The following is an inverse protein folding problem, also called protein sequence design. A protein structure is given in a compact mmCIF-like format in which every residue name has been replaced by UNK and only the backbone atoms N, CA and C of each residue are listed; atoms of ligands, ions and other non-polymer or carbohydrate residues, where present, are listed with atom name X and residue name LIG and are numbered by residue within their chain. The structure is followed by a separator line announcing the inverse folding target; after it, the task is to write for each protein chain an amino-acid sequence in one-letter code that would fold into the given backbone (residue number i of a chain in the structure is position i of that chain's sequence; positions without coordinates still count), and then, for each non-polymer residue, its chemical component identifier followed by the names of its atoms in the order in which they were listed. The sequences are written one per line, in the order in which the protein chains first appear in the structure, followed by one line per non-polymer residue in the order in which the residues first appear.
data_IF_019248935900
#
_entry.id   IF_019248935900
#
_cell.length_a   1.000
_cell.length_b   1.000
_cell.length_c   1.000
_cell.angle_alpha   90.00
_cell.angle_beta   90.00
_cell.angle_gamma   90.00
#
_symmetry.space_group_name_H-M   'P 1'
#
loop_
_entity.id
_entity.type
_entity.pdbx_description
1 polymer ?
#
# COMPACT_ATOMS: atom_id res chain seq x y z
N UNK A 1 9.98 52.17 -24.84
CA UNK A 1 10.37 51.59 -23.36
C UNK A 1 9.80 50.15 -22.65
N UNK A 2 9.86 49.16 -22.79
CA UNK A 2 8.68 48.29 -22.53
C UNK A 2 9.96 47.25 -21.53
N UNK A 3 9.37 47.48 -20.63
CA UNK A 3 10.19 46.64 -19.48
C UNK A 3 9.39 45.41 -19.03
N UNK A 4 10.38 44.48 -19.87
CA UNK A 4 9.71 42.96 -19.38
C UNK A 4 9.94 42.35 -18.19
N UNK A 5 9.17 42.04 -17.38
CA UNK A 5 8.73 41.83 -15.91
C UNK A 5 9.64 40.30 -15.96
N UNK A 6 10.99 40.06 -14.94
CA UNK A 6 11.39 38.90 -14.41
C UNK A 6 10.73 38.03 -13.58
N UNK A 7 9.34 38.68 -12.90
CA UNK A 7 9.28 38.04 -11.58
C UNK A 7 8.26 36.79 -11.95
N UNK A 8 7.75 36.99 -12.84
CA UNK A 8 6.81 35.22 -13.33
C UNK A 8 7.63 34.08 -13.83
N UNK A 9 8.92 34.27 -14.06
CA UNK A 9 9.84 33.09 -14.20
C UNK A 9 10.31 32.82 -12.80
N UNK A 10 10.50 33.69 -12.49
CA UNK A 10 11.33 33.29 -10.84
C UNK A 10 10.74 32.26 -9.83
N UNK A 11 9.38 32.87 -10.15
CA UNK A 11 8.48 32.43 -9.04
C UNK A 11 7.79 30.97 -9.33
N UNK A 12 7.46 30.83 -10.94
CA UNK A 12 7.71 29.90 -11.60
C UNK A 12 8.69 29.08 -11.44
N UNK A 13 9.85 29.15 -11.37
CA UNK A 13 10.79 28.17 -10.93
C UNK A 13 11.10 28.26 -9.26
N UNK A 14 10.78 28.93 -8.65
CA UNK A 14 10.59 28.81 -7.00
C UNK A 14 9.35 27.51 -6.86
N UNK A 15 8.02 27.45 -7.27
CA UNK A 15 7.29 26.96 -7.25
C UNK A 15 7.60 25.55 -8.32
N UNK A 16 8.62 25.44 -8.95
CA UNK A 16 9.02 23.97 -9.13
C UNK A 16 10.13 23.60 -8.74
N UNK A 17 10.85 24.27 -7.41
CA UNK A 17 11.62 24.07 -6.63
C UNK A 17 11.77 23.48 -4.88
N UNK A 18 9.98 23.71 -5.33
CA UNK A 18 8.96 23.66 -3.75
C UNK A 18 8.34 21.99 -4.41
N UNK A 19 8.40 21.26 -5.16
CA UNK A 19 8.40 19.95 -5.62
C UNK A 19 8.93 19.10 -4.85
N UNK A 20 7.81 18.99 -3.56
CA UNK A 20 8.51 17.63 -2.75
C UNK A 20 9.61 16.96 -3.41
N UNK A 21 10.59 16.03 -3.10
CA UNK A 21 11.38 15.49 -3.87
C UNK A 21 10.15 13.83 -3.82
N UNK A 22 10.00 13.68 -5.17
CA UNK A 22 8.72 13.36 -5.53
C UNK A 22 8.78 11.83 -4.46
N UNK A 23 7.79 11.17 -3.52
CA UNK A 23 7.88 10.46 -2.73
C UNK A 23 8.28 9.20 -3.20
N UNK A 24 8.79 8.57 -2.79
CA UNK A 24 9.51 7.12 -3.37
C UNK A 24 8.23 6.49 -3.93
N UNK A 25 8.35 5.93 -5.09
CA UNK A 25 7.19 4.84 -5.94
C UNK A 25 8.06 3.66 -5.79
N UNK A 26 6.27 2.97 -6.03
CA UNK A 26 7.02 1.30 -5.84
C UNK A 26 7.90 0.80 -7.03
N UNK A 27 8.21 1.23 -7.59
CA UNK A 27 8.98 1.27 -9.14
C UNK A 27 10.81 1.31 -8.29
N UNK A 28 10.68 2.54 -7.59
CA UNK A 28 12.13 3.04 -6.78
C UNK A 28 12.69 1.29 -5.70
N UNK A 29 11.67 0.61 -5.32
CA UNK A 29 11.58 -0.16 -4.58
C UNK A 29 11.58 -1.66 -5.10
N UNK A 30 11.07 -1.80 -6.23
CA UNK A 30 10.99 -2.79 -7.03
C UNK A 30 12.25 -3.30 -7.57
N UNK A 31 13.06 -2.03 -8.08
CA UNK A 31 13.96 -2.07 -9.17
C UNK A 31 15.89 -2.48 -8.80
N UNK A 32 15.73 -3.22 -7.50
CA UNK A 32 17.11 -3.99 -6.65
C UNK A 32 16.49 -4.15 -5.22
N UNK A 33 17.07 -5.24 -5.25
CA UNK A 33 17.05 -6.35 -3.92
C UNK A 33 17.14 -5.08 -2.75
N UNK A 34 18.24 -4.17 -2.58
CA UNK A 34 18.29 -3.01 -1.45
C UNK A 34 16.73 -2.36 -1.23
N UNK A 35 16.09 -1.99 -2.89
CA UNK A 35 14.61 -1.20 -2.35
C UNK A 35 13.64 -2.37 -2.01
N UNK A 36 13.53 -3.32 -2.20
CA UNK A 36 12.87 -4.68 -1.49
C UNK A 36 13.35 -4.50 -0.10
N UNK A 37 14.43 -4.35 0.40
CA UNK A 37 14.31 -4.65 2.01
C UNK A 37 14.39 -3.27 2.80
N UNK A 38 14.75 -2.24 1.65
CA UNK A 38 14.45 -0.57 2.45
C UNK A 38 12.53 -0.76 2.92
N UNK A 39 12.31 -1.13 1.72
CA UNK A 39 10.52 -1.33 1.41
C UNK A 39 9.86 -1.98 2.58
N UNK A 40 10.60 -3.26 2.79
CA UNK A 40 10.39 -4.24 3.92
C UNK A 40 10.40 -3.84 5.48
N UNK A 41 11.52 -2.86 5.63
CA UNK A 41 11.97 -2.77 6.76
C UNK A 41 11.04 -0.94 7.20
N UNK A 42 10.54 -0.08 6.06
CA UNK A 42 8.90 0.44 6.06
C UNK A 42 7.59 -0.25 6.44
N UNK A 43 7.50 -1.42 6.08
CA UNK A 43 6.19 -2.56 6.37
C UNK A 43 6.29 -2.73 7.81
N UNK A 44 7.49 -3.10 8.15
CA UNK A 44 7.95 -3.32 9.47
C UNK A 44 7.69 -2.25 10.50
N UNK A 45 8.60 -1.28 10.72
CA UNK A 45 8.10 0.05 11.08
C UNK A 45 6.93 0.09 10.73
N UNK A 46 6.09 0.24 10.16
CA UNK A 46 4.64 0.58 10.21
C UNK A 46 3.87 -0.23 10.90
N UNK A 47 3.69 -1.94 10.52
CA UNK A 47 3.64 -3.09 12.15
C UNK A 47 3.57 -3.13 13.09
N UNK A 48 5.10 -2.16 13.81
CA UNK A 48 5.36 -1.94 15.08
C UNK A 48 4.46 -0.73 15.79
N UNK A 49 4.06 0.06 15.05
CA UNK A 49 3.76 1.12 15.45
C UNK A 49 1.89 0.63 14.43
N UNK A 50 1.40 -0.21 14.44
CA UNK A 50 -0.20 -0.58 13.56
C UNK A 50 -1.13 0.67 14.55
N UNK A 51 -1.04 0.33 15.92
CA UNK A 51 -1.76 1.03 17.03
C UNK A 51 -1.61 2.72 17.04
N UNK A 52 -0.68 2.91 15.88
CA UNK A 52 -0.63 4.44 16.21
C UNK A 52 0.74 4.98 16.80
N UNK A 53 1.47 5.91 16.18
CA UNK A 53 2.70 6.36 16.64
C UNK A 53 3.37 6.92 15.02
N UNK A 54 4.97 7.21 15.50
CA UNK A 54 5.55 8.54 14.46
C UNK A 54 5.99 7.57 13.10
N UNK A 55 6.08 6.24 13.67
CA UNK A 55 6.51 5.44 12.32
C UNK A 55 5.18 5.14 11.43
N UNK A 56 3.86 5.00 11.59
CA UNK A 56 3.27 4.42 11.18
C UNK A 56 2.56 6.10 10.41
N UNK A 57 2.48 6.77 11.29
CA UNK A 57 1.83 8.31 10.87
C UNK A 57 3.03 9.10 9.63
N UNK A 58 3.79 8.99 10.23
CA UNK A 58 5.12 9.69 9.00
C UNK A 58 5.79 8.43 8.19
N UNK A 59 4.99 7.57 7.80
CA UNK A 59 5.66 6.29 7.16
C UNK A 59 5.48 6.77 5.79
N UNK A 60 6.61 6.55 4.86
CA UNK A 60 6.58 6.86 3.44
C UNK A 60 5.31 6.13 2.56
N UNK A 61 5.05 4.80 3.21
CA UNK A 61 3.84 4.48 2.49
C UNK A 61 2.87 4.87 2.82
N UNK A 62 1.86 6.13 3.24
CA UNK A 62 1.05 6.88 3.07
C UNK A 62 0.62 7.35 2.10
N UNK A 63 1.87 7.46 1.03
CA UNK A 63 1.97 7.67 -0.38
C UNK A 63 1.57 7.06 -1.57
N UNK A 64 1.38 5.47 -1.05
CA UNK A 64 1.61 4.17 -1.72
C UNK A 64 -0.69 4.54 -2.17
N UNK A 65 -0.37 4.56 -3.56
CA UNK A 65 -2.02 4.58 -4.52
C UNK A 65 -3.22 3.58 -3.47
N UNK A 66 -3.14 2.59 -2.95
CA UNK A 66 -3.57 1.73 -2.63
C UNK A 66 -3.75 2.55 -1.00
N UNK A 67 -2.86 3.51 -0.14
CA UNK A 67 -3.44 4.07 0.56
C UNK A 67 -4.31 5.40 0.77
N UNK A 68 -3.94 6.14 -0.85
CA UNK A 68 -4.82 7.04 -1.47
C UNK A 68 -6.51 6.83 -1.59
N UNK A 69 -6.39 5.55 -2.40
CA UNK A 69 -7.72 4.64 -2.56
C UNK A 69 -8.59 4.20 -1.06
N UNK A 70 -7.57 3.90 -0.13
CA UNK A 70 -8.35 3.78 0.84
C UNK A 70 -8.54 5.09 1.83
N UNK A 71 -8.21 5.96 1.78
CA UNK A 71 -8.15 7.76 2.62
C UNK A 71 -9.83 8.04 2.11
N UNK A 72 -10.88 7.53 1.10
CA UNK A 72 -11.79 8.06 0.71
C UNK A 72 -12.73 7.10 2.06
N UNK A 73 -12.26 5.66 2.42
CA UNK A 73 -12.71 5.27 3.37
C UNK A 73 -12.59 5.76 4.70
N UNK A 74 -11.77 6.16 4.98
CA UNK A 74 -10.93 6.78 6.36
C UNK A 74 -11.23 8.07 6.44
N UNK A 75 -11.92 9.04 5.93
CA UNK A 75 -12.71 10.21 6.07
C UNK A 75 -11.69 11.08 5.82
N UNK A 76 -10.06 10.75 5.10
CA UNK A 76 -9.59 11.76 4.57
C UNK A 76 -7.85 10.95 5.37
N UNK A 77 -8.08 10.42 5.89
CA UNK A 77 -7.25 9.92 7.54
C UNK A 77 -6.10 9.00 6.85
N UNK A 78 -4.78 9.53 6.42
CA UNK A 78 -3.75 9.03 5.69
C UNK A 78 -3.32 7.50 6.61
N UNK A 79 -3.32 7.67 7.81
CA UNK A 79 -2.84 7.03 9.00
C UNK A 79 -3.57 6.01 9.48
N UNK A 80 -4.97 6.04 9.44
CA UNK A 80 -6.41 5.43 9.75
C UNK A 80 -6.00 4.36 8.01
N UNK A 81 -5.76 4.99 7.13
CA UNK A 81 -6.15 4.54 5.84
C UNK A 81 -4.91 3.26 5.51
N UNK A 82 -3.55 3.54 5.95
CA UNK A 82 -2.32 2.82 5.86
C UNK A 82 -2.67 1.57 6.79
N UNK A 83 -3.13 2.02 7.89
CA UNK A 83 -3.36 0.76 8.77
C UNK A 83 -4.56 0.10 8.27
N UNK A 84 -5.52 -0.01 7.90
CA UNK A 84 -6.82 -0.51 6.78
C UNK A 84 -6.27 -1.31 5.95
N UNK A 85 -5.13 -0.98 4.86
CA UNK A 85 -4.28 -1.20 3.57
C UNK A 85 -3.43 -2.53 4.57
N UNK A 86 -3.09 -2.43 5.52
CA UNK A 86 -1.73 -3.44 6.53
C UNK A 86 -2.60 -4.69 7.28
N UNK A 87 -3.76 -4.03 7.86
CA UNK A 87 -4.76 -5.21 8.03
C UNK A 87 -5.19 -5.84 6.82
N UNK A 88 -5.69 -5.68 5.73
CA UNK A 88 -6.05 -6.13 4.83
C UNK A 88 -5.06 -6.71 4.32
N UNK A 89 -3.74 -6.60 4.29
CA UNK A 89 -2.72 -7.57 3.51
C UNK A 89 -2.32 -8.34 4.65
N UNK A 90 -2.20 -8.50 5.61
CA UNK A 90 -2.30 -9.66 6.78
C UNK A 90 -3.17 -10.74 6.27
N UNK A 91 -4.64 -10.02 6.12
CA UNK A 91 -5.67 -10.95 6.26
C UNK A 91 -5.44 -11.80 4.74
N UNK A 92 -5.16 -11.18 3.57
CA UNK A 92 -4.60 -11.66 2.18
C UNK A 92 -3.72 -13.13 2.84
N UNK A 93 -2.88 -13.14 3.83
CA UNK A 93 -1.84 -14.01 3.94
C UNK A 93 -2.79 -15.06 4.70
N UNK A 94 -4.53 -14.49 5.30
CA UNK A 94 -4.91 -16.10 5.56
C UNK A 94 -5.60 -17.05 4.62
N UNK A 95 -4.64 -18.35 5.50
CA UNK A 95 -4.94 -19.79 4.63
C UNK A 95 -6.32 -20.16 4.89
N UNK A 96 -6.63 -21.08 3.71
CA UNK A 96 -8.05 -21.34 3.52
C UNK A 96 -8.26 -22.39 4.08
N UNK A 97 -9.51 -22.78 5.12
CA UNK A 97 -9.97 -23.50 5.98
C UNK A 97 -10.11 -23.08 7.42
N UNK A 98 -10.15 -24.72 7.93
CA UNK A 98 -9.83 -24.22 9.69
C UNK A 98 -8.86 -23.76 9.88
N UNK A 99 -9.25 -22.60 11.20
CA UNK A 99 -7.86 -22.01 11.54
C UNK A 99 -7.15 -22.75 12.74
N UNK A 100 -6.22 -23.02 12.25
CA UNK A 100 -5.05 -23.65 13.19
C UNK A 100 -4.04 -23.16 14.12
N UNK A 101 -3.50 -23.24 15.28
CA UNK A 101 -2.93 -21.94 15.70
C UNK A 101 -1.36 -22.85 15.67
N UNK A 102 -0.99 -24.30 15.36
CA UNK A 102 0.19 -24.77 15.78
C UNK A 102 0.52 -25.25 14.27
N UNK A 103 -0.54 -25.28 13.00
CA UNK A 103 -0.59 -25.58 11.77
C UNK A 103 0.74 -24.83 10.75
N UNK A 104 1.78 -25.05 10.28
CA UNK A 104 2.78 -24.78 9.60
C UNK A 104 2.18 -23.29 8.61
N UNK A 105 1.34 -23.70 7.91
CA UNK A 105 0.46 -23.06 6.94
C UNK A 105 -0.32 -21.45 7.62
N UNK A 106 -0.61 -21.47 8.70
CA UNK A 106 -0.99 -20.94 9.60
C UNK A 106 -0.15 -20.07 10.51
N UNK A 107 1.05 -20.56 10.23
CA UNK A 107 2.34 -19.71 11.25
C UNK A 107 2.31 -18.14 10.92
N UNK A 108 2.65 -17.92 9.98
CA UNK A 108 2.63 -16.37 9.73
C UNK A 108 1.88 -15.60 9.84
N UNK A 109 0.64 -16.11 9.45
CA UNK A 109 -1.16 -15.19 9.41
C UNK A 109 -0.81 -15.65 11.64
N UNK A 110 -0.50 -16.17 12.20
CA UNK A 110 -0.67 -16.42 13.44
C UNK A 110 -0.03 -15.23 14.23
N UNK A 111 1.10 -15.82 13.80
CA UNK A 111 2.05 -14.47 14.49
C UNK A 111 1.68 -13.04 14.09
N UNK A 112 1.34 -12.41 12.96
CA UNK A 112 0.82 -11.28 12.47
C UNK A 112 -0.39 -10.86 13.42
N UNK A 113 -1.39 -11.89 13.27
CA UNK A 113 -2.76 -11.54 13.90
C UNK A 113 -2.54 -11.58 15.30
N UNK A 114 -1.87 -12.09 16.53
CA UNK A 114 -1.80 -11.96 17.94
C UNK A 114 -0.97 -10.90 17.79
N UNK A 115 0.24 -10.93 17.06
CA UNK A 115 1.32 -9.62 17.82
C UNK A 115 1.26 -8.08 17.48
N UNK A 116 0.81 -7.92 16.27
CA UNK A 116 0.20 -7.01 15.72
C UNK A 116 -1.13 -6.42 15.53
N UNK A 117 -1.94 -7.41 15.19
CA UNK A 117 -3.76 -6.76 15.30
C UNK A 117 -4.11 -6.83 16.29
N UNK A 118 -3.87 -7.77 17.12
CA UNK A 118 -4.09 -7.99 18.96
C UNK A 118 -3.28 -7.47 19.52
N UNK A 119 -2.06 -6.93 19.70
CA UNK A 119 -1.20 -5.96 20.13
C UNK A 119 -0.69 -6.93 21.19
N UNK A 120 -0.92 -8.73 21.35
CA UNK A 120 -0.11 -9.27 22.75
C UNK A 120 1.37 -9.08 22.30
N UNK A 121 1.80 -9.58 23.42
CA UNK A 121 3.30 -9.75 23.81
C UNK A 121 4.13 -10.83 23.40
N UNK A 122 5.63 -10.87 22.96
CA UNK A 122 5.84 -11.54 22.36
C UNK A 122 5.64 -12.62 23.42
N UNK A 123 6.04 -12.64 24.42
CA UNK A 123 5.84 -13.90 25.47
C UNK A 123 4.61 -15.13 25.33
N UNK A 124 3.47 -14.08 24.87
CA UNK A 124 2.29 -14.71 25.60
C UNK A 124 2.27 -15.50 23.92
N UNK A 125 1.88 -14.60 23.24
CA UNK A 125 2.56 -15.26 21.20
C UNK A 125 3.18 -16.42 21.46
N UNK A 126 4.31 -16.19 21.77
CA UNK A 126 5.48 -17.55 21.61
C UNK A 126 4.67 -18.76 22.38
N UNK A 127 3.83 -18.42 23.47
CA UNK A 127 3.53 -19.90 24.64
C UNK A 127 2.36 -20.12 23.67
N UNK A 128 1.39 -19.16 23.11
CA UNK A 128 0.23 -19.86 22.39
C UNK A 128 0.47 -20.44 21.17
N UNK A 129 1.67 -20.23 20.60
CA UNK A 129 2.34 -21.03 19.23
C UNK A 129 3.34 -22.02 19.74
N UNK A 130 3.45 -22.43 20.73
CA UNK A 130 4.45 -23.76 21.22
C UNK A 130 5.89 -23.30 20.41
N UNK A 131 6.05 -22.39 20.56
CA UNK A 131 7.45 -21.58 20.11
C UNK A 131 8.18 -21.22 21.18
N UNK A 132 9.39 -21.14 20.54
CA UNK A 132 10.85 -20.04 22.04
C UNK A 132 10.43 -18.57 21.32
N UNK A 133 10.91 -17.70 21.78
CA UNK A 133 10.87 -16.17 21.63
C UNK A 133 11.72 -15.84 20.56
N UNK A 134 13.19 -16.46 20.42
CA UNK A 134 13.97 -16.57 19.44
C UNK A 134 13.45 -17.07 17.76
N UNK A 135 12.71 -18.47 18.04
CA UNK A 135 11.68 -19.10 17.20
C UNK A 135 10.92 -18.14 16.64
N UNK A 136 10.03 -17.53 17.40
CA UNK A 136 9.32 -16.06 17.08
C UNK A 136 9.83 -15.00 16.34
N UNK A 137 10.74 -14.08 16.78
CA UNK A 137 11.22 -13.27 16.81
C UNK A 137 12.22 -13.72 14.72
N UNK A 138 12.36 -14.80 14.35
CA UNK A 138 12.77 -15.49 13.21
C UNK A 138 11.89 -15.87 11.99
N UNK A 139 10.79 -15.94 12.86
CA UNK A 139 9.48 -16.70 12.02
C UNK A 139 8.53 -15.13 11.49
N UNK A 140 8.14 -14.34 12.57
CA UNK A 140 8.13 -12.76 12.31
C UNK A 140 9.03 -11.91 11.18
N UNK A 141 10.30 -12.13 11.07
CA UNK A 141 11.02 -11.54 10.16
C UNK A 141 10.29 -12.17 8.67
N UNK A 142 10.16 -12.81 8.32
CA UNK A 142 9.53 -14.18 7.60
C UNK A 142 8.10 -13.20 7.25
N UNK A 143 7.51 -13.25 8.24
CA UNK A 143 5.82 -12.72 8.33
C UNK A 143 6.11 -11.03 7.36
N UNK A 144 7.05 -10.32 7.86
CA UNK A 144 7.27 -9.31 7.38
C UNK A 144 7.47 -9.29 5.98
N UNK A 145 8.38 -10.22 5.31
CA UNK A 145 8.91 -10.34 3.94
C UNK A 145 7.53 -10.71 3.03
N UNK A 146 6.53 -11.60 3.79
CA UNK A 146 5.07 -11.62 3.26
C UNK A 146 4.49 -10.37 2.86
N UNK A 147 3.86 -9.67 3.88
CA UNK A 147 3.07 -8.51 3.71
C UNK A 147 3.98 -7.71 3.08
N UNK A 148 5.27 -7.51 2.94
CA UNK A 148 5.60 -6.48 1.61
C UNK A 148 5.57 -6.86 0.49
N UNK A 149 5.59 -7.97 0.14
CA UNK A 149 5.02 -8.65 -0.68
C UNK A 149 3.99 -8.97 -1.29
N UNK A 150 2.74 -9.13 -0.09
CA UNK A 150 1.52 -8.58 -0.53
C UNK A 150 0.90 -7.11 -1.12
N UNK A 151 1.43 -6.31 0.04
CA UNK A 151 1.45 -4.62 -0.11
C UNK A 151 1.65 -4.47 -1.69
N UNK A 152 3.38 -4.89 -2.13
CA UNK A 152 3.39 -4.60 -3.48
C UNK A 152 2.60 -5.18 -4.41
N UNK A 153 1.65 -5.97 -4.02
CA UNK A 153 0.75 -6.60 -4.87
C UNK A 153 -0.26 -6.30 -5.57
N UNK A 154 -1.11 -5.59 -3.99
CA UNK A 154 -2.03 -5.03 -3.67
C UNK A 154 -1.63 -3.29 -4.75
N UNK A 155 -0.72 -2.50 -4.83
CA UNK A 155 0.36 -1.59 -5.31
C UNK A 155 -0.07 -1.31 -6.56
N UNK A 156 0.30 -3.02 -7.26
CA UNK A 156 0.24 -3.29 -8.46
C UNK A 156 -1.21 -3.06 -9.15
N UNK A 157 -1.90 -4.34 -8.79
CA UNK A 157 -3.49 -4.25 -8.92
C UNK A 157 -4.08 -2.98 -8.58
N UNK A 158 -4.36 -1.95 -7.99
CA UNK A 158 -4.76 -0.56 -7.73
C UNK A 158 -4.30 0.52 -9.28
N UNK A 159 -2.86 0.00 -9.54
CA UNK A 159 -2.19 0.91 -10.65
C UNK A 159 -2.94 0.57 -12.24
N UNK A 160 -3.05 -0.79 -11.90
CA UNK A 160 -3.48 -1.63 -12.94
C UNK A 160 -5.02 -1.08 -13.57
N UNK A 161 -5.94 -0.89 -12.12
CA UNK A 161 -7.44 -0.36 -12.19
C UNK A 161 -7.83 0.78 -12.50
N UNK A 162 -6.61 1.49 -12.72
CA UNK A 162 -6.82 3.25 -12.50
C UNK A 162 -6.60 2.88 -14.33
N UNK A 163 -5.65 2.28 -15.09
CA UNK A 163 -5.23 2.38 -16.57
C UNK A 163 -6.25 1.86 -17.11
N UNK A 164 -7.37 1.06 -16.81
CA UNK A 164 -8.32 0.52 -17.02
C UNK A 164 -9.89 1.49 -17.49
N UNK A 165 -10.10 2.30 -16.76
CA UNK A 165 -10.75 3.06 -16.28
C UNK A 165 -11.00 4.62 -17.24
N UNK A 166 -9.67 4.62 -17.96
CA UNK A 166 -9.49 5.60 -18.65
C UNK A 166 -9.66 5.42 -20.08
N UNK A 167 -9.88 4.07 -20.71
CA UNK A 167 -9.91 3.81 -21.96
C UNK A 167 -12.32 3.49 -21.98
N UNK A 168 -12.49 4.43 -21.78
CA UNK A 168 -13.97 4.78 -22.60
C UNK A 168 -14.22 4.43 -23.73
N UNK A 169 -15.16 3.48 -24.26
CA UNK A 169 -15.06 3.43 -25.39
C UNK A 169 -15.87 4.40 -26.05
N UNK A 170 -15.02 5.27 -27.10
CA UNK A 170 -15.82 6.26 -28.57
C UNK A 170 -17.31 5.66 -28.40
N UNK A 171 -18.48 7.04 -28.84
CA UNK A 171 -19.33 6.48 -29.37
C UNK A 171 -19.63 5.94 -30.60
N UNK A 172 -20.05 4.97 -30.72
CA UNK A 172 -20.22 4.55 -32.36
C UNK A 172 -21.10 5.40 -32.60
N UNK A 173 -20.70 5.85 -33.35
CA UNK A 173 -21.74 6.49 -34.44
C UNK A 173 -22.90 5.90 -35.16
N UNK A 174 -24.12 5.68 -35.05
CA UNK A 174 -25.07 5.43 -35.94
C UNK A 174 -24.96 5.68 -37.38
N UNK A 175 -24.92 4.81 -37.94
CA UNK A 175 -25.13 5.18 -39.84
C UNK A 175 -26.37 5.56 -39.84
N UNK A 176 -26.58 6.67 -39.94
CA UNK A 176 -27.79 7.72 -41.03
C UNK A 176 -28.37 6.72 -41.69
N UNK A 177 -30.17 6.08 -41.81
CA UNK A 177 -30.14 5.41 -42.91
C UNK A 177 -30.69 6.38 -43.80
N UNK A 178 -30.54 6.10 -45.24
CA UNK A 178 -30.92 7.24 -46.29
C UNK A 178 -32.54 7.25 -46.39
N UNK A 179 -32.99 8.08 -46.95
CA UNK A 179 -34.19 8.68 -46.81
C UNK A 179 -34.96 7.95 -48.12
N UNK A 180 -35.83 7.15 -47.87
CA UNK A 180 -36.81 6.69 -48.98
C UNK A 180 -37.75 7.49 -49.73
N UNK A 181 -37.06 7.48 -51.12
CA UNK A 181 -37.74 8.01 -52.66
C UNK A 181 -39.54 7.81 -52.72
N UNK A 182 -40.65 8.60 -52.44
CA UNK A 182 -41.88 7.54 -52.60
C UNK A 182 -41.88 8.01 -54.35
N UNK A 183 -42.11 6.97 -55.02
CA UNK A 183 -42.90 7.13 -56.46
C UNK A 183 -44.14 6.56 -55.91
#
# INVERSE_FOLDING_TARGET
LTRIIPEAEDMQRRLSATRNPAAPTLADFEMTPKGYDDFTQLVRDALSQLWGGPKLSNSPLVNLKIVADAMAQNNGNATKALRSVLEDAIERLRPGGQRSLTGTEWLLYNILELKFVQGQKVRDVARKLVMSESDLYRKQRAAFEEVARVVMEMEREAHASAGTATAEPAPVATPEAPPEQSQ
#
